data_IF_894831158683
#
_entry.id   IF_894831158683
#
_cell.length_a   1.000
_cell.length_b   1.000
_cell.length_c   1.000
_cell.angle_alpha   90.00
_cell.angle_beta   90.00
_cell.angle_gamma   90.00
#
_symmetry.space_group_name_H-M   'P 1'
#
loop_
_entity.id
_entity.type
_entity.pdbx_description
1 polymer ?
#
# COMPACT_ATOMS: atom_id res chain seq x y z
N UNK A 1 -8.52 9.51 -20.09
CA UNK A 1 -8.30 10.43 -18.93
C UNK A 1 -9.07 9.79 -18.00
N UNK A 2 -7.86 8.99 -17.21
CA UNK A 2 -8.58 8.21 -15.63
C UNK A 2 -8.91 9.44 -15.12
N UNK A 3 -10.27 9.17 -14.59
CA UNK A 3 -11.46 10.07 -13.58
C UNK A 3 -10.78 10.31 -12.84
N UNK A 4 -10.59 11.11 -11.83
CA UNK A 4 -9.64 11.69 -10.42
C UNK A 4 -10.66 10.86 -9.43
N UNK A 5 -10.99 9.85 -8.92
CA UNK A 5 -11.35 9.73 -7.41
C UNK A 5 -11.79 10.33 -6.78
N UNK A 6 -12.31 10.59 -5.95
CA UNK A 6 -12.78 11.25 -4.71
C UNK A 6 -12.43 10.16 -3.31
N UNK A 7 -11.43 10.69 -2.65
CA UNK A 7 -10.96 9.62 -1.33
C UNK A 7 -11.33 11.29 -0.17
N UNK A 8 -12.06 10.34 0.42
CA UNK A 8 -12.80 11.05 2.22
C UNK A 8 -11.80 11.00 3.04
N UNK A 9 -10.45 12.20 3.00
CA UNK A 9 -9.87 12.15 4.13
C UNK A 9 -10.85 13.00 5.33
N UNK A 10 -10.83 12.40 6.56
CA UNK A 10 -11.06 12.48 7.53
C UNK A 10 -9.51 12.70 8.86
N UNK A 11 -10.05 13.89 9.13
CA UNK A 11 -8.77 13.81 10.22
C UNK A 11 -9.21 15.29 11.33
N UNK A 12 -9.03 15.22 12.78
CA UNK A 12 -9.44 15.65 14.05
C UNK A 12 -8.57 16.66 14.13
N UNK A 13 -7.37 17.18 12.77
CA UNK A 13 -6.44 18.49 12.75
C UNK A 13 -6.86 18.74 11.54
N UNK A 14 -6.50 20.21 11.56
CA UNK A 14 -6.03 20.27 9.93
C UNK A 14 -4.06 20.45 9.90
N UNK A 15 -3.64 20.24 8.80
CA UNK A 15 -2.54 20.51 8.76
C UNK A 15 -1.57 21.74 8.70
N UNK A 16 -0.65 21.67 9.62
CA UNK A 16 -0.12 22.77 10.13
C UNK A 16 1.70 22.60 9.91
N UNK A 17 2.20 23.69 10.91
CA UNK A 17 3.39 24.21 10.51
C UNK A 17 4.14 23.85 8.88
N UNK A 18 5.01 23.24 8.46
CA UNK A 18 5.69 22.59 6.94
C UNK A 18 4.68 22.13 6.25
N UNK A 19 3.66 21.63 7.05
CA UNK A 19 2.47 20.58 6.09
C UNK A 19 2.12 21.27 4.93
N UNK A 20 1.09 22.57 5.05
CA UNK A 20 0.68 23.33 4.36
C UNK A 20 1.65 23.20 2.94
N UNK A 21 2.89 23.65 2.70
CA UNK A 21 3.64 24.08 1.73
C UNK A 21 3.81 22.93 1.24
N UNK A 22 4.48 21.81 1.81
CA UNK A 22 4.43 20.38 1.54
C UNK A 22 3.79 19.55 0.79
N UNK A 23 2.22 20.31 1.29
CA UNK A 23 1.31 19.07 0.40
C UNK A 23 1.35 20.07 -0.64
N UNK A 24 0.88 21.31 -0.82
CA UNK A 24 1.07 22.52 -1.88
C UNK A 24 2.12 22.09 -3.19
N UNK A 25 2.95 21.99 -2.74
CA UNK A 25 4.18 21.52 -3.64
C UNK A 25 4.12 20.28 -4.35
N UNK A 26 3.75 18.88 -3.28
CA UNK A 26 4.09 17.55 -3.73
C UNK A 26 2.81 17.37 -4.96
N UNK A 27 1.48 18.65 -4.38
CA UNK A 27 0.32 17.77 -5.16
C UNK A 27 0.43 18.64 -6.68
N UNK A 28 1.46 19.79 -6.55
CA UNK A 28 1.75 20.46 -8.47
C UNK A 28 2.39 19.93 -8.44
N UNK A 29 3.56 19.12 -8.14
CA UNK A 29 4.30 18.09 -8.90
C UNK A 29 3.72 17.08 -9.35
N UNK A 30 3.08 16.42 -8.94
CA UNK A 30 2.10 15.32 -9.49
C UNK A 30 1.15 15.89 -10.82
N UNK A 31 0.71 16.89 -10.30
CA UNK A 31 -0.71 17.35 -11.55
C UNK A 31 0.47 17.91 -13.04
N UNK A 32 1.89 18.36 -12.33
CA UNK A 32 3.10 18.40 -13.56
C UNK A 32 3.24 17.08 -14.46
N UNK A 33 3.26 16.17 -13.63
CA UNK A 33 3.64 15.00 -13.93
C UNK A 33 4.93 14.72 -13.80
N UNK A 34 5.55 14.98 -12.52
CA UNK A 34 6.42 14.53 -12.26
C UNK A 34 6.96 13.24 -11.29
N UNK A 35 7.48 12.88 -12.32
CA UNK A 35 7.79 11.24 -12.26
C UNK A 35 8.64 10.47 -10.44
N UNK A 36 9.21 11.51 -10.27
CA UNK A 36 9.95 11.52 -8.86
C UNK A 36 9.88 12.93 -8.37
N UNK A 37 9.38 12.47 -6.99
CA UNK A 37 9.58 13.51 -5.89
C UNK A 37 10.14 13.24 -4.48
N UNK A 38 10.58 13.90 -3.69
CA UNK A 38 10.81 13.33 -3.09
C UNK A 38 10.18 14.29 -1.47
N UNK A 39 9.80 13.91 -0.11
CA UNK A 39 9.37 14.47 0.81
C UNK A 39 10.18 14.36 1.93
N UNK A 40 11.08 15.43 1.93
CA UNK A 40 12.42 15.51 3.22
C UNK A 40 11.48 15.85 4.67
N UNK A 41 10.80 14.95 5.07
CA UNK A 41 10.61 14.99 6.18
C UNK A 41 11.36 14.40 7.68
N UNK A 42 11.37 15.51 8.70
CA UNK A 42 11.87 15.07 10.26
C UNK A 42 10.72 13.96 10.77
N UNK A 43 11.24 13.38 11.98
CA UNK A 43 10.65 12.39 12.43
C UNK A 43 9.49 13.61 13.49
N UNK A 44 8.57 12.98 13.46
CA UNK A 44 7.45 13.51 14.23
C UNK A 44 6.91 14.33 13.37
N UNK A 45 6.93 14.61 12.33
CA UNK A 45 6.66 15.97 11.36
C UNK A 45 4.75 15.58 10.68
N UNK A 46 4.20 14.75 11.14
CA UNK A 46 3.29 13.99 10.61
C UNK A 46 2.76 13.64 9.09
N UNK A 47 4.29 13.09 8.58
CA UNK A 47 4.14 12.52 7.49
C UNK A 47 3.26 11.95 6.88
N UNK A 48 2.68 10.76 7.52
CA UNK A 48 0.85 10.06 6.84
C UNK A 48 0.12 11.39 6.51
N UNK A 49 0.31 11.91 7.75
CA UNK A 49 -0.83 13.54 7.29
C UNK A 49 -0.69 14.07 6.20
N UNK A 50 0.74 14.31 5.79
CA UNK A 50 0.80 14.72 4.78
C UNK A 50 1.04 14.25 3.62
N UNK A 51 1.57 13.35 3.28
CA UNK A 51 1.04 11.99 2.40
C UNK A 51 -0.78 12.09 1.89
N UNK A 52 -1.57 11.81 3.16
CA UNK A 52 -2.68 11.35 2.80
C UNK A 52 -3.51 13.06 2.14
N UNK A 53 -2.99 13.65 2.46
CA UNK A 53 -3.77 14.84 1.41
C UNK A 53 -3.21 15.30 0.59
N UNK A 54 -1.88 14.64 0.24
CA UNK A 54 -1.35 14.82 -1.40
C UNK A 54 -2.58 13.58 -2.25
N UNK A 55 -2.54 12.29 -1.39
CA UNK A 55 -3.57 11.08 -1.93
C UNK A 55 -5.03 11.66 -2.09
N UNK A 56 -5.15 12.56 -1.22
CA UNK A 56 -6.66 13.09 -1.48
C UNK A 56 -6.76 14.11 -2.78
N UNK A 57 -5.42 15.06 -2.96
CA UNK A 57 -5.81 16.24 -3.58
C UNK A 57 -5.45 15.24 -5.29
N UNK A 58 -4.57 14.55 -5.48
CA UNK A 58 -4.34 14.38 -6.47
C UNK A 58 -5.19 12.67 -7.04
N UNK A 59 -6.22 12.29 -5.96
CA UNK A 59 -7.15 11.65 -6.85
C UNK A 59 -6.84 10.30 -7.74
N UNK A 60 -5.82 9.26 -7.31
CA UNK A 60 -5.33 8.15 -8.00
C UNK A 60 -5.46 7.32 -7.08
N UNK A 61 -5.74 6.28 -7.15
CA UNK A 61 -5.22 4.88 -6.54
C UNK A 61 -3.79 4.47 -6.24
N UNK A 62 -3.44 4.48 -5.23
CA UNK A 62 -2.34 4.70 -4.57
C UNK A 62 -1.65 3.69 -3.49
N UNK A 63 -0.52 2.94 -4.01
CA UNK A 63 0.61 2.13 -3.37
C UNK A 63 1.50 2.36 -2.79
N UNK A 64 1.40 2.60 -1.48
CA UNK A 64 2.41 2.46 -0.16
C UNK A 64 3.18 1.56 0.15
N UNK A 65 4.42 1.64 -0.04
CA UNK A 65 5.42 0.70 0.25
C UNK A 65 6.27 0.86 1.60
N UNK A 66 6.25 -0.35 2.24
CA UNK A 66 7.03 -0.32 3.41
C UNK A 66 8.08 -1.44 3.33
N UNK A 67 9.32 -1.09 3.91
CA UNK A 67 10.07 -2.03 4.14
C UNK A 67 10.06 -3.45 5.20
N UNK A 68 9.31 -3.34 5.75
CA UNK A 68 8.74 -4.06 7.17
C UNK A 68 7.17 -4.69 7.45
N UNK A 69 7.03 -5.45 8.08
CA UNK A 69 5.61 -6.12 8.43
C UNK A 69 4.99 -4.75 9.31
N UNK A 70 6.06 -4.37 9.86
CA UNK A 70 5.41 -3.91 11.44
C UNK A 70 4.87 -2.27 11.10
N UNK A 71 5.86 -1.68 10.25
CA UNK A 71 5.61 -0.22 9.79
C UNK A 71 4.59 -0.60 8.76
N UNK A 72 4.50 -1.37 7.87
CA UNK A 72 3.57 -1.65 7.23
C UNK A 72 1.36 -1.56 8.11
N UNK A 73 1.99 -2.64 8.97
CA UNK A 73 0.48 -2.20 9.53
C UNK A 73 0.23 -0.99 10.52
N UNK A 74 1.52 -0.66 11.54
CA UNK A 74 1.42 1.29 11.57
C UNK A 74 0.68 1.82 10.39
N UNK A 75 0.90 1.78 9.22
CA UNK A 75 0.65 2.58 8.25
C UNK A 75 -0.83 2.65 7.93
N UNK A 76 -0.89 1.06 7.37
CA UNK A 76 -2.15 0.72 7.63
C UNK A 76 -3.89 0.97 8.60
N UNK A 77 -2.99 1.19 9.76
CA UNK A 77 -4.12 2.10 10.65
C UNK A 77 -4.28 3.62 10.62
N UNK A 78 -3.12 4.00 10.91
CA UNK A 78 -3.55 5.60 10.57
C UNK A 78 -4.11 6.05 9.34
N UNK A 79 -3.79 5.18 7.86
CA UNK A 79 -4.25 5.77 6.85
C UNK A 79 -5.98 5.20 7.24
N UNK A 80 -6.08 3.99 7.39
CA UNK A 80 -7.38 3.71 7.95
C UNK A 80 -8.66 4.38 8.35
N UNK A 81 -7.42 5.15 9.28
CA UNK A 81 -8.35 6.28 10.39
C UNK A 81 -8.55 7.06 9.47
N UNK A 82 -7.65 7.38 8.73
CA UNK A 82 -7.78 9.18 7.82
C UNK A 82 -9.12 8.89 6.31
N UNK A 83 -9.05 7.30 6.09
CA UNK A 83 -9.88 7.34 5.22
C UNK A 83 -11.07 6.05 5.58
N UNK A 84 -11.98 6.52 6.77
CA UNK A 84 -12.94 5.62 6.78
C UNK A 84 -13.75 5.14 5.87
N UNK A 85 -14.08 6.20 4.82
CA UNK A 85 -14.68 5.51 3.59
C UNK A 85 -14.76 4.99 2.59
N UNK A 86 -13.23 5.18 2.65
CA UNK A 86 -12.57 4.68 1.09
C UNK A 86 -11.95 3.03 1.11
N UNK A 87 -11.53 2.53 0.30
CA UNK A 87 -10.78 0.84 0.35
C UNK A 87 -9.27 1.30 0.59
N UNK A 88 -8.84 1.27 2.08
CA UNK A 88 -7.81 1.19 2.84
C UNK A 88 -7.49 -0.38 2.84
N UNK A 89 -6.45 -0.96 1.90
CA UNK A 89 -6.38 -2.23 2.48
C UNK A 89 -5.07 -2.35 2.40
N UNK A 90 -4.91 -4.03 2.78
CA UNK A 90 -3.66 -4.53 3.46
C UNK A 90 -2.70 -5.78 2.45
N UNK A 91 -1.39 -5.53 2.53
CA UNK A 91 -1.15 -6.69 1.22
C UNK A 91 0.42 -6.68 1.16
N UNK A 92 0.39 -8.10 2.23
CA UNK A 92 1.89 -8.46 2.80
C UNK A 92 1.78 -10.07 2.03
N UNK A 93 2.89 -10.56 2.63
CA UNK A 93 3.08 -11.89 2.63
C UNK A 93 2.04 -12.36 3.35
N UNK A 94 1.23 -13.34 3.25
CA UNK A 94 0.63 -14.14 3.97
C UNK A 94 1.26 -15.23 4.59
N UNK A 95 2.35 -15.48 4.65
CA UNK A 95 3.48 -16.57 5.16
C UNK A 95 3.56 -16.23 6.67
N UNK A 96 3.02 -16.56 7.93
CA UNK A 96 3.61 -16.55 9.03
C UNK A 96 4.69 -17.37 9.35
N UNK A 97 5.69 -18.68 8.60
CA UNK A 97 6.96 -19.16 8.50
C UNK A 97 6.79 -19.24 7.31
N UNK A 98 7.61 -19.84 6.45
CA UNK A 98 8.38 -19.59 4.90
C UNK A 98 10.00 -20.08 5.50
N UNK A 99 9.94 -21.16 4.74
CA UNK A 99 11.50 -21.85 4.33
C UNK A 99 11.20 -21.86 2.90
N UNK A 100 12.48 -21.47 2.13
CA UNK A 100 12.71 -21.87 0.44
C UNK A 100 13.15 -23.49 0.69
N UNK A 101 12.74 -23.78 -0.54
CA UNK A 101 13.20 -25.67 -1.16
C UNK A 101 14.63 -24.38 -1.12
N UNK A 102 15.53 -25.40 -1.08
CA UNK A 102 16.96 -25.44 -1.30
C UNK A 102 18.38 -26.44 -1.44
N UNK A 103 18.95 -26.02 -1.73
CA UNK A 103 19.80 -27.01 -1.73
C UNK A 103 21.31 -26.66 -1.55
N UNK A 104 22.19 -27.30 0.13
CA UNK A 104 23.15 -26.54 0.39
C UNK A 104 24.65 -27.32 -0.21
N UNK A 105 25.11 -26.96 -0.97
CA UNK A 105 26.37 -28.22 -1.72
C UNK A 105 27.40 -28.37 -0.91
N UNK A 106 27.46 -27.40 -0.07
CA UNK A 106 29.12 -27.83 0.81
C UNK A 106 28.23 -28.51 2.09
N UNK A 107 28.04 -28.96 2.26
CA UNK A 107 26.99 -30.51 3.03
C UNK A 107 26.07 -31.13 2.77
N UNK A 108 25.98 -31.14 1.40
CA UNK A 108 25.46 -32.10 0.39
C UNK A 108 23.52 -32.49 0.84
N UNK A 109 23.21 -31.12 1.63
CA UNK A 109 22.37 -31.03 1.79
C UNK A 109 20.96 -30.23 1.45
N UNK A 110 19.67 -31.07 0.64
CA UNK A 110 18.58 -30.36 0.72
C UNK A 110 17.49 -30.28 1.32
N UNK A 111 16.83 -28.97 1.42
CA UNK A 111 16.51 -28.52 2.32
C UNK A 111 14.91 -28.73 1.86
N UNK A 112 13.48 -28.88 1.96
CA UNK A 112 12.36 -29.30 2.12
C UNK A 112 11.91 -27.70 1.65
N UNK A 113 10.68 -27.32 0.97
CA UNK A 113 9.56 -26.22 1.18
C UNK A 113 8.98 -26.43 2.62
N UNK A 114 8.83 -25.58 3.60
CA UNK A 114 7.98 -25.89 4.78
C UNK A 114 7.47 -24.23 4.63
N UNK A 115 6.37 -24.10 4.88
CA UNK A 115 5.40 -22.86 5.34
C UNK A 115 4.34 -23.03 6.16
N UNK A 116 3.94 -21.80 7.08
CA UNK A 116 2.70 -21.71 7.57
C UNK A 116 2.14 -20.46 6.75
N UNK A 117 1.02 -20.36 6.53
CA UNK A 117 -0.04 -19.24 5.59
C UNK A 117 -1.05 -19.11 7.17
N UNK A 118 -1.21 -17.54 6.91
CA UNK A 118 -1.71 -16.72 7.95
C UNK A 118 -3.06 -16.52 6.90
N UNK A 119 -4.43 -17.31 6.84
CA UNK A 119 -5.52 -17.52 6.66
C UNK A 119 -6.19 -15.79 6.71
N UNK A 120 -6.10 -14.91 7.61
CA UNK A 120 -6.99 -13.57 7.71
C UNK A 120 -5.90 -12.60 6.88
N UNK A 121 -4.28 -12.98 6.45
CA UNK A 121 -3.74 -11.89 5.79
C UNK A 121 -4.16 -12.81 4.33
N UNK A 122 -4.27 -14.00 3.82
CA UNK A 122 -4.66 -14.44 2.73
C UNK A 122 -5.77 -13.53 2.06
N UNK A 123 -6.75 -13.71 3.19
CA UNK A 123 -8.09 -12.83 2.65
C UNK A 123 -7.81 -10.99 3.06
N UNK A 124 -7.13 -10.74 3.47
CA UNK A 124 -6.45 -9.34 3.33
C UNK A 124 -6.15 -8.71 1.68
N UNK A 125 -5.14 -9.89 1.44
CA UNK A 125 -4.81 -10.00 -0.02
C UNK A 125 -5.52 -9.60 -0.95
N UNK A 126 -6.92 -10.78 -0.99
CA UNK A 126 -8.09 -11.22 -1.94
C UNK A 126 -8.78 -9.93 -2.21
N UNK A 127 -9.29 -9.26 -0.76
CA UNK A 127 -9.78 -7.94 -0.82
C UNK A 127 -8.73 -6.95 -1.04
N UNK A 128 -7.09 -6.89 -1.19
CA UNK A 128 -6.91 -5.94 -2.05
C UNK A 128 -6.94 -5.81 -3.39
N UNK A 129 -7.00 -7.12 -3.82
CA UNK A 129 -6.98 -7.23 -5.06
C UNK A 129 -8.04 -7.34 -5.97
N UNK A 130 -9.40 -7.42 -5.65
CA UNK A 130 -11.14 -7.38 -6.03
C UNK A 130 -11.14 -5.86 -5.80
N UNK A 131 -10.82 -5.27 -4.27
CA UNK A 131 -10.89 -3.17 -4.36
C UNK A 131 -10.26 -2.61 -5.35
N UNK A 132 -9.31 -2.98 -6.32
CA UNK A 132 -8.47 -2.56 -7.43
C UNK A 132 -9.74 -2.64 -8.15
N UNK A 133 -10.26 -3.62 -8.92
CA UNK A 133 -11.49 -3.99 -9.84
C UNK A 133 -12.61 -3.61 -9.45
N UNK A 134 -12.93 -3.37 -8.28
CA UNK A 134 -14.36 -2.47 -7.75
C UNK A 134 -14.57 -1.20 -8.16
N UNK A 135 -13.26 -0.27 -7.65
CA UNK A 135 -13.43 0.93 -7.37
C UNK A 135 -12.38 1.87 -7.45
N UNK A 136 -12.27 2.55 -7.88
CA UNK A 136 -10.92 3.85 -7.86
C UNK A 136 -10.26 4.61 -6.60
N UNK A 137 -10.93 4.50 -5.81
CA UNK A 137 -10.78 5.14 -4.15
C UNK A 137 -9.71 4.25 -3.32
N UNK A 138 -9.03 3.85 -3.92
CA UNK A 138 -8.47 2.64 -3.22
C UNK A 138 -7.14 2.95 -2.72
N UNK A 139 -6.41 2.58 -1.66
CA UNK A 139 -4.88 2.92 -1.01
C UNK A 139 -4.64 0.99 -0.41
N UNK A 140 -3.49 0.95 -0.95
CA UNK A 140 -2.97 -0.63 -0.36
C UNK A 140 -1.62 0.34 0.34
N UNK A 141 -1.86 -0.76 1.40
CA UNK A 141 -0.33 -0.41 2.22
C UNK A 141 0.07 -2.08 2.34
N UNK A 142 1.58 -1.88 1.50
CA UNK A 142 1.82 -3.26 1.00
C UNK A 142 3.37 -3.32 1.70
N UNK A 143 3.98 -4.72 1.78
CA UNK A 143 5.81 -4.54 1.69
C UNK A 143 6.37 -5.22 0.30
N UNK A 144 7.01 -5.13 0.06
CA UNK A 144 7.97 -6.09 -1.25
C UNK A 144 7.69 -7.47 -1.85
N UNK A 145 6.09 -8.00 -1.32
CA UNK A 145 5.21 -8.81 -1.89
C UNK A 145 4.65 -8.46 -3.05
N UNK A 146 4.11 -6.69 -2.97
CA UNK A 146 3.22 -6.40 -4.06
C UNK A 146 4.75 -6.61 -5.76
N UNK A 147 5.76 -7.14 -5.48
CA UNK A 147 6.28 -6.62 -6.53
C UNK A 147 6.92 -8.48 -6.87
N UNK A 148 6.10 -9.63 -5.99
CA UNK A 148 5.97 -10.96 -6.27
C UNK A 148 4.76 -11.25 -7.38
N UNK A 149 4.83 -12.47 -8.44
CA UNK A 149 3.98 -12.76 -8.93
C UNK A 149 2.49 -13.03 -8.57
N UNK A 150 1.69 -12.91 -9.30
CA UNK A 150 0.08 -12.76 -9.02
C UNK A 150 -0.04 -13.63 -10.30
N UNK A 151 -1.61 -13.66 -10.15
CA UNK A 151 -2.30 -14.37 -11.63
C UNK A 151 -2.59 -13.12 -12.40
N UNK A 152 -2.81 -13.38 -13.79
CA UNK A 152 -3.13 -12.39 -14.73
C UNK A 152 -4.27 -11.56 -14.03
N UNK A 153 -4.13 -10.12 -14.23
CA UNK A 153 -5.65 -9.53 -13.97
C UNK A 153 -6.64 -9.63 -14.68
N UNK A 154 -6.38 -10.16 -15.90
CA UNK A 154 -8.20 -9.93 -16.48
C UNK A 154 -8.13 -10.75 -16.38
N UNK A 155 -7.80 -12.60 -16.65
CA UNK A 155 -8.59 -13.63 -15.84
C UNK A 155 -8.86 -13.49 -15.00
N UNK A 156 -8.28 -13.03 -13.93
CA UNK A 156 -8.92 -12.82 -12.31
C UNK A 156 -10.05 -11.97 -12.33
N UNK A 157 -10.48 -10.69 -13.11
CA UNK A 157 -11.69 -10.34 -13.32
C UNK A 157 -12.24 -10.75 -13.71
N UNK A 158 -12.56 -11.77 -15.04
CA UNK A 158 -13.23 -12.73 -15.68
C UNK A 158 -13.52 -14.05 -14.39
N UNK A 159 -13.20 -14.30 -13.33
CA UNK A 159 -13.43 -15.20 -12.28
C UNK A 159 -14.14 -14.45 -11.41
N UNK A 160 -14.69 -13.06 -10.78
CA UNK A 160 -15.17 -12.45 -10.20
C UNK A 160 -16.53 -11.83 -10.80
N UNK A 161 -16.67 -12.30 -11.82
CA UNK A 161 -18.04 -11.90 -12.72
C UNK A 161 -18.90 -13.44 -13.14
#
# INVERSE_FOLDING_TARGET
MTTKAEFDLQAPFKPAGDQPTAIAELTRGLDRGDRFQTLLGVTGSGKTMTIANVIRNFGRPTLVLSHNKTLAAQLYGEIKSFFPHDAVEYFISYYDYYQPEAYVPTTDTYIEKDASINEDIDRLRLRATSSLMERENVIIVATVSAIYGLGDPVSYKEQMV
#
